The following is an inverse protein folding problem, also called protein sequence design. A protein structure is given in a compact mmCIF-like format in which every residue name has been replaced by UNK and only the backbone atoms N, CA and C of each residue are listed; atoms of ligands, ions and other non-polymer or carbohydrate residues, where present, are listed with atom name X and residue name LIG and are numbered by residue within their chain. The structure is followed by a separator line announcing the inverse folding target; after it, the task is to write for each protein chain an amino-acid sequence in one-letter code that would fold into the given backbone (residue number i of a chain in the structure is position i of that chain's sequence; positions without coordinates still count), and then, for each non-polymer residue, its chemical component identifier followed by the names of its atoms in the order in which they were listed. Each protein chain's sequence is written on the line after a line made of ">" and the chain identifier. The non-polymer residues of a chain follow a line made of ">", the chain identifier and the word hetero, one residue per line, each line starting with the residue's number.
data_IF_724396938023
#
_entry.id   IF_724396938023
#
_cell.length_a   1.000
_cell.length_b   1.000
_cell.length_c   1.000
_cell.angle_alpha   90.00
_cell.angle_beta   90.00
_cell.angle_gamma   90.00
#
_symmetry.space_group_name_H-M   'P 1'
#
loop_
_entity.id
_entity.type
_entity.pdbx_description
1 polymer ?
#
# COMPACT_ATOMS: atom_id res chain seq x y z
N UNK A 1 6.16 21.55 -16.67
CA UNK A 1 7.24 19.83 -17.08
C UNK A 1 6.08 19.05 -17.02
N UNK A 2 6.12 17.92 -18.35
CA UNK A 2 5.33 16.82 -18.04
C UNK A 2 6.79 15.73 -17.50
N UNK A 3 6.45 15.04 -16.04
CA UNK A 3 6.92 13.91 -15.08
C UNK A 3 6.29 12.65 -15.06
N UNK A 4 6.77 11.89 -15.57
CA UNK A 4 6.45 10.80 -15.57
C UNK A 4 6.81 9.54 -14.27
N UNK A 5 6.20 8.72 -13.47
CA UNK A 5 6.43 8.48 -12.50
C UNK A 5 6.32 6.95 -12.66
N UNK A 6 6.92 5.60 -12.74
CA UNK A 6 6.68 4.78 -12.70
C UNK A 6 6.68 3.62 -11.52
N UNK A 7 5.50 3.30 -11.33
CA UNK A 7 5.53 2.25 -10.69
C UNK A 7 4.52 1.43 -10.54
N UNK A 8 4.75 0.36 -11.46
CA UNK A 8 3.67 -0.79 -12.17
C UNK A 8 4.08 -2.35 -11.16
N UNK A 9 3.99 -2.26 -9.99
CA UNK A 9 3.78 -3.30 -9.31
C UNK A 9 2.78 -3.76 -8.22
N UNK A 10 2.80 -3.89 -7.28
CA UNK A 10 1.74 -4.30 -6.49
C UNK A 10 0.90 -2.92 -6.00
N UNK A 11 -0.03 -3.27 -5.02
CA UNK A 11 -0.35 -2.15 -4.19
C UNK A 11 0.41 -1.32 -3.40
N UNK A 12 0.69 -2.51 -2.59
CA UNK A 12 1.44 -1.71 -1.50
C UNK A 12 2.81 -0.65 -1.76
N UNK A 13 3.17 -1.20 -2.83
CA UNK A 13 4.51 -0.81 -3.57
C UNK A 13 4.09 0.45 -4.59
N UNK A 14 2.94 0.54 -5.03
CA UNK A 14 2.39 1.64 -5.15
C UNK A 14 2.34 2.74 -4.41
N UNK A 15 1.36 2.04 -3.45
CA UNK A 15 1.27 3.18 -2.08
C UNK A 15 2.34 3.83 -1.80
N UNK A 16 3.33 3.52 -1.57
CA UNK A 16 4.75 4.03 -1.29
C UNK A 16 5.52 4.98 -1.94
N UNK A 17 4.93 4.67 -3.32
CA UNK A 17 5.70 5.71 -4.08
C UNK A 17 4.74 6.67 -4.32
N UNK A 18 3.34 6.98 -3.57
CA UNK A 18 2.98 8.79 -3.52
C UNK A 18 3.41 9.31 -3.15
N UNK A 19 4.02 9.20 -1.81
CA UNK A 19 4.77 10.32 -1.41
C UNK A 19 5.48 11.27 -2.58
N UNK A 20 5.96 10.42 -3.49
CA UNK A 20 6.95 11.25 -4.15
C UNK A 20 6.15 11.66 -5.21
N UNK A 21 5.79 11.19 -5.55
CA UNK A 21 4.31 11.99 -6.59
C UNK A 21 3.85 13.20 -6.04
N UNK A 22 3.14 12.68 -5.07
CA UNK A 22 2.88 14.19 -4.54
C UNK A 22 4.07 15.70 -4.37
N UNK A 23 4.98 15.03 -3.57
CA UNK A 23 6.06 16.30 -4.00
C UNK A 23 6.82 16.18 -5.34
N UNK A 24 6.55 15.98 -6.18
CA UNK A 24 6.85 16.36 -7.72
C UNK A 24 5.93 17.08 -8.49
N UNK A 25 4.37 16.43 -8.08
CA UNK A 25 3.08 17.57 -8.40
C UNK A 25 3.49 19.01 -7.38
N UNK A 26 3.69 19.26 -6.08
CA UNK A 26 3.39 20.16 -5.21
C UNK A 26 4.79 21.45 -5.60
N UNK A 27 6.13 20.55 -6.23
CA UNK A 27 7.36 21.06 -6.25
C UNK A 27 7.37 22.32 -7.35
N UNK A 28 6.79 22.05 -8.29
CA UNK A 28 5.99 23.30 -9.14
C UNK A 28 4.90 23.69 -9.74
N UNK A 29 4.14 24.16 -9.30
CA UNK A 29 2.10 24.05 -10.52
C UNK A 29 1.94 23.55 -11.50
N UNK A 30 3.11 24.21 -12.46
CA UNK A 30 2.67 23.91 -13.68
C UNK A 30 3.83 22.77 -14.25
N UNK A 31 3.78 21.61 -13.34
CA UNK A 31 3.91 20.36 -13.70
C UNK A 31 3.06 19.28 -13.66
N UNK A 32 3.25 18.82 -15.12
CA UNK A 32 2.06 17.68 -14.98
C UNK A 32 2.57 16.26 -14.55
N UNK A 33 2.18 15.74 -13.32
CA UNK A 33 2.95 14.41 -13.24
C UNK A 33 1.72 13.34 -13.87
N UNK A 34 2.49 12.16 -14.36
CA UNK A 34 1.80 11.33 -15.60
C UNK A 34 2.20 9.99 -14.26
N UNK A 35 1.48 8.83 -14.10
CA UNK A 35 1.54 8.00 -13.63
C UNK A 35 1.42 7.01 -14.76
N UNK A 36 2.67 5.52 -14.73
CA UNK A 36 2.83 4.71 -14.97
C UNK A 36 2.74 3.92 -14.33
N UNK A 37 1.54 2.70 -13.95
CA UNK A 37 0.79 1.76 -12.75
C UNK A 37 0.51 0.41 -13.55
N UNK A 38 0.50 -0.53 -12.88
CA UNK A 38 -0.31 -1.72 -13.28
C UNK A 38 -1.64 -1.80 -13.37
N UNK A 39 -2.73 -2.35 -13.68
CA UNK A 39 -3.85 -2.24 -14.04
C UNK A 39 -4.75 -2.09 -12.56
N UNK A 40 -4.12 -3.16 -11.50
CA UNK A 40 -4.92 -3.05 -10.11
C UNK A 40 -4.91 -1.77 -9.61
N UNK A 41 -4.11 -0.72 -9.60
CA UNK A 41 -3.75 0.62 -9.07
C UNK A 41 -4.47 1.87 -9.90
N UNK A 42 -5.10 1.74 -11.28
CA UNK A 42 -5.55 2.53 -12.55
C UNK A 42 -6.23 3.20 -11.08
N UNK A 43 -7.38 3.13 -10.52
CA UNK A 43 -8.59 3.47 -9.90
C UNK A 43 -7.90 4.25 -8.54
N UNK A 44 -7.24 3.86 -8.18
CA UNK A 44 -6.22 4.54 -6.78
C UNK A 44 -5.54 5.61 -7.25
N UNK A 45 -4.98 5.32 -8.51
CA UNK A 45 -4.15 6.45 -8.93
C UNK A 45 -4.75 7.76 -9.57
N UNK A 46 -5.84 7.13 -10.63
CA UNK A 46 -6.94 8.15 -11.04
C UNK A 46 -8.09 9.02 -9.67
N UNK A 47 -7.95 8.38 -8.66
CA UNK A 47 -8.62 9.11 -7.37
C UNK A 47 -7.48 10.00 -6.64
N UNK A 48 -6.62 9.72 -6.70
CA UNK A 48 -5.31 10.72 -6.22
C UNK A 48 -4.96 12.91 -6.89
N UNK A 49 -5.51 13.33 -6.73
CA UNK A 49 -6.03 14.89 -7.48
C UNK A 49 -4.78 15.27 -7.75
N UNK A 50 -3.52 14.80 -7.20
CA UNK A 50 -2.20 15.30 -7.33
C UNK A 50 -1.25 14.51 -8.80
N UNK A 51 -2.50 13.66 -9.17
CA UNK A 51 -1.47 12.80 -10.29
C UNK A 51 -2.71 13.73 -11.38
N UNK A 52 -1.83 14.07 -12.71
CA UNK A 52 -2.69 14.77 -13.99
C UNK A 52 -3.26 13.84 -14.87
N UNK A 53 -2.59 12.91 -14.92
CA UNK A 53 -2.83 11.54 -16.12
C UNK A 53 -2.18 9.94 -15.77
N UNK A 54 -2.84 9.50 -15.65
CA UNK A 54 -2.36 7.55 -15.80
C UNK A 54 -2.77 6.62 -16.66
N UNK A 55 -1.42 6.24 -17.44
CA UNK A 55 -1.17 5.22 -17.64
C UNK A 55 -1.20 3.86 -17.01
N UNK A 56 -1.57 2.88 -17.86
CA UNK A 56 -1.84 1.57 -17.48
C UNK A 56 -0.86 0.54 -18.48
N UNK A 57 0.58 -0.11 -17.79
CA UNK A 57 1.08 -0.86 -18.57
C UNK A 57 0.72 -2.26 -17.77
N UNK A 58 -0.17 -2.73 -18.87
CA UNK A 58 -0.90 -4.25 -19.33
C UNK A 58 0.16 -5.36 -19.66
N UNK A 59 0.86 -5.96 -18.57
CA UNK A 59 2.10 -6.93 -18.97
C UNK A 59 1.88 -7.97 -20.43
N UNK A 60 0.72 -7.93 -20.29
CA UNK A 60 -0.06 -8.82 -21.64
C UNK A 60 -0.07 -8.03 -23.11
N UNK A 61 0.13 -6.94 -22.71
CA UNK A 61 0.17 -5.73 -24.00
C UNK A 61 2.10 -5.58 -24.45
N UNK A 62 1.86 -5.51 -25.58
CA UNK A 62 3.33 -4.80 -26.67
C UNK A 62 3.95 -4.08 -25.88
N UNK A 63 5.16 -3.89 -25.45
CA UNK A 63 5.72 -3.31 -25.31
C UNK A 63 5.65 -1.68 -26.17
N UNK A 64 6.07 -2.20 -27.47
CA UNK A 64 5.57 -0.99 -28.41
C UNK A 64 4.20 0.15 -28.62
N UNK A 65 3.35 -0.73 -28.11
CA UNK A 65 1.74 -0.30 -27.25
C UNK A 65 2.31 0.69 -25.87
N UNK A 66 2.94 0.68 -25.54
CA UNK A 66 3.72 1.02 -23.98
C UNK A 66 4.53 2.59 -24.16
N UNK A 67 5.49 2.14 -25.11
CA UNK A 67 6.59 3.25 -25.53
C UNK A 67 5.73 4.42 -26.75
N UNK A 68 4.91 3.94 -27.22
CA UNK A 68 3.58 4.61 -27.88
C UNK A 68 2.94 5.76 -27.45
N UNK A 69 2.05 5.24 -26.14
CA UNK A 69 1.41 5.78 -25.38
C UNK A 69 2.60 6.94 -24.25
N UNK A 70 3.54 6.33 -23.92
CA UNK A 70 4.48 7.17 -23.37
C UNK A 70 5.25 8.52 -24.34
N UNK A 71 5.32 8.02 -25.53
CA UNK A 71 5.85 8.98 -26.39
C UNK A 71 4.15 10.09 -26.50
N UNK A 72 2.89 9.74 -26.53
CA UNK A 72 2.17 10.70 -26.94
C UNK A 72 1.92 11.79 -25.89
N UNK A 73 2.10 11.09 -24.57
CA UNK A 73 2.35 12.13 -23.64
C UNK A 73 3.70 13.01 -23.58
N UNK A 74 4.19 13.01 -24.34
CA UNK A 74 5.39 14.08 -24.36
C UNK A 74 6.23 14.17 -22.96
N UNK A 75 6.80 13.43 -22.46
CA UNK A 75 7.45 13.23 -21.59
C UNK A 75 8.95 13.89 -21.70
N UNK A 76 9.48 14.86 -20.80
CA UNK A 76 10.78 15.29 -20.59
C UNK A 76 11.30 15.07 -19.41
N UNK A 77 10.68 14.44 -18.10
CA UNK A 77 11.54 13.46 -17.31
C UNK A 77 11.01 12.15 -16.82
N UNK A 78 11.10 11.25 -16.19
CA UNK A 78 10.99 10.57 -15.77
C UNK A 78 12.01 9.64 -14.63
N UNK A 79 10.70 9.12 -13.56
CA UNK A 79 11.59 8.75 -12.32
C UNK A 79 10.91 7.30 -12.03
N UNK A 80 11.82 6.37 -12.33
CA UNK A 80 11.21 5.19 -12.52
C UNK A 80 11.61 4.23 -11.14
N UNK A 81 10.73 4.37 -10.23
CA UNK A 81 11.00 3.97 -8.98
C UNK A 81 11.15 2.43 -9.14
N UNK A 82 10.45 1.99 -9.70
CA UNK A 82 10.89 0.38 -10.35
C UNK A 82 11.15 0.07 -11.59
N UNK A 83 12.28 -0.17 -11.31
CA UNK A 83 12.80 -1.07 -12.48
C UNK A 83 12.74 -2.28 -13.69
N UNK A 84 12.05 -2.38 -14.29
CA UNK A 84 12.18 -3.75 -14.53
C UNK A 84 12.54 -3.67 -16.73
N UNK A 85 13.03 -4.53 -17.22
CA UNK A 85 13.73 -4.44 -18.52
C UNK A 85 12.49 -3.68 -19.72
N UNK A 86 11.52 -4.34 -19.57
CA UNK A 86 10.01 -3.83 -20.04
C UNK A 86 9.81 -2.59 -20.47
N UNK A 87 9.58 -1.69 -19.42
CA UNK A 87 9.31 -0.48 -19.12
C UNK A 87 10.43 0.05 -19.41
N UNK A 88 11.48 0.18 -18.71
CA UNK A 88 13.20 0.48 -19.69
C UNK A 88 13.23 0.69 -20.91
N UNK A 89 12.62 -0.20 -21.47
CA UNK A 89 12.89 -0.23 -22.98
C UNK A 89 12.09 0.60 -23.62
N UNK A 90 10.51 0.74 -22.93
CA UNK A 90 9.64 1.20 -23.16
C UNK A 90 9.67 2.77 -23.51
N UNK A 91 10.16 3.58 -22.71
CA UNK A 91 10.61 4.90 -22.10
C UNK A 91 12.26 4.97 -22.99
N UNK A 92 13.05 4.01 -23.51
CA UNK A 92 13.71 4.51 -24.15
C UNK A 92 13.54 4.44 -25.76
N UNK A 93 12.24 3.81 -25.89
CA UNK A 93 12.19 3.75 -27.15
C UNK A 93 10.96 5.23 -27.43
N UNK A 94 10.39 5.65 -26.06
CA UNK A 94 9.48 6.67 -26.08
C UNK A 94 10.28 8.14 -26.17
N UNK A 95 11.86 8.10 -26.33
CA UNK A 95 12.58 9.08 -26.58
C UNK A 95 12.73 9.91 -25.31
N UNK A 96 12.19 8.89 -23.99
CA UNK A 96 12.49 10.28 -23.12
C UNK A 96 13.82 11.23 -22.81
N UNK A 97 13.88 12.62 -22.92
CA UNK A 97 15.40 13.05 -22.69
C UNK A 97 15.98 12.59 -21.50
N UNK A 98 15.34 12.98 -20.26
CA UNK A 98 15.97 12.49 -19.32
C UNK A 98 15.30 11.31 -18.38
N UNK A 99 15.99 9.87 -18.24
CA UNK A 99 15.43 8.70 -17.49
C UNK A 99 16.50 8.64 -16.10
N UNK A 100 15.75 8.64 -14.99
CA UNK A 100 16.27 8.75 -13.94
C UNK A 100 15.55 7.20 -13.28
N UNK A 101 16.30 6.09 -12.51
CA UNK A 101 16.07 4.90 -12.10
C UNK A 101 16.85 4.74 -11.30
N UNK A 102 16.99 3.22 -10.53
CA UNK A 102 18.15 2.92 -9.57
C UNK A 102 19.18 1.73 -10.19
N UNK A 103 20.28 2.23 -9.94
CA UNK A 103 21.30 1.56 -10.80
C UNK A 103 21.32 0.19 -10.41
N UNK A 104 20.40 -0.99 -11.42
CA UNK A 104 20.28 -2.20 -10.37
C UNK A 104 19.54 -2.73 -11.96
N UNK A 105 20.47 -4.53 -11.97
CA UNK A 105 19.95 -5.07 -12.97
C UNK A 105 20.85 -4.61 -14.66
N UNK A 106 20.26 -5.36 -15.64
CA UNK A 106 20.27 -5.32 -16.84
C UNK A 106 19.95 -3.73 -17.22
N UNK A 107 18.38 -3.29 -16.72
CA UNK A 107 17.78 -2.82 -17.02
C UNK A 107 18.20 -1.54 -17.09
N UNK A 108 19.13 -1.11 -16.34
CA UNK A 108 19.93 0.24 -16.21
C UNK A 108 20.31 0.86 -17.72
N UNK A 109 20.87 0.14 -18.41
CA UNK A 109 21.55 0.98 -19.45
C UNK A 109 20.59 1.43 -20.54
N UNK A 110 18.75 1.46 -19.94
CA UNK A 110 17.79 2.61 -20.76
C UNK A 110 18.10 3.54 -20.27
N UNK A 111 18.29 3.62 -18.67
CA UNK A 111 18.13 5.41 -18.14
C UNK A 111 19.28 5.94 -18.15
N UNK A 112 19.05 7.60 -18.57
CA UNK A 112 20.34 8.67 -18.60
C UNK A 112 21.33 8.69 -16.72
N UNK A 113 20.16 8.65 -15.88
CA UNK A 113 20.90 8.92 -14.75
C UNK A 113 20.29 7.20 -13.78
N UNK A 114 21.50 7.07 -13.42
CA UNK A 114 21.70 5.87 -12.63
C UNK A 114 21.75 5.90 -11.24
N UNK A 115 21.18 5.85 -10.21
CA UNK A 115 21.13 6.24 -8.93
C UNK A 115 21.78 5.11 -7.92
N UNK A 116 22.61 5.13 -7.34
CA UNK A 116 23.08 3.77 -6.61
C UNK A 116 22.44 4.07 -5.42
N UNK A 117 20.94 2.78 -5.00
CA UNK A 117 20.00 2.90 -4.24
C UNK A 117 20.52 1.50 -3.67
N UNK A 118 21.16 0.73 -2.76
CA UNK A 118 21.06 -0.30 -1.90
C UNK A 118 19.89 -0.69 -0.92
N UNK A 119 18.47 -1.13 -1.65
CA UNK A 119 17.94 -1.44 -0.95
C UNK A 119 18.12 -2.65 -0.28
N UNK A 120 18.61 -3.83 -0.64
CA UNK A 120 18.65 -4.65 0.42
C UNK A 120 19.69 -4.35 1.61
N UNK A 121 20.32 -3.32 1.72
CA UNK A 121 20.91 -3.15 3.02
C UNK A 121 19.77 -2.66 4.12
N UNK A 122 19.01 -2.13 3.56
CA UNK A 122 17.33 -1.96 4.33
C UNK A 122 17.77 -0.73 5.40
N UNK A 123 18.37 0.17 4.62
CA UNK A 123 19.22 1.24 5.64
C UNK A 123 17.85 2.11 6.15
N UNK A 124 16.44 1.98 5.26
CA UNK A 124 15.33 2.75 5.14
C UNK A 124 14.33 2.59 4.63
N UNK A 125 13.05 2.73 4.66
CA UNK A 125 12.00 2.26 4.18
C UNK A 125 11.84 2.62 2.44
N UNK A 126 10.79 1.81 2.17
CA UNK A 126 10.97 1.53 0.80
C UNK A 126 10.44 2.61 0.11
N UNK A 127 9.55 4.16 0.98
CA UNK A 127 9.25 5.29 0.74
C UNK A 127 10.33 6.46 0.67
N UNK A 128 10.84 5.98 1.73
CA UNK A 128 11.98 6.72 1.90
C UNK A 128 12.57 6.57 0.66
N UNK A 129 13.24 5.52 -0.22
CA UNK A 129 14.71 5.28 -1.04
C UNK A 129 13.40 5.83 -2.24
N UNK A 130 12.45 5.81 -2.44
CA UNK A 130 11.45 6.35 -3.30
C UNK A 130 11.43 7.82 -3.25
N UNK A 131 11.43 8.49 -2.64
CA UNK A 131 11.54 10.17 -2.09
C UNK A 131 13.19 10.35 -2.26
N UNK A 132 14.22 9.83 -1.75
CA UNK A 132 15.13 9.72 -1.81
C UNK A 132 15.74 9.97 -3.61
N UNK A 133 15.46 8.67 -4.59
CA UNK A 133 15.46 9.07 -5.66
C UNK A 133 14.32 9.83 -6.03
N UNK A 134 13.88 10.52 -5.89
CA UNK A 134 12.74 11.90 -6.37
C UNK A 134 13.86 13.31 -6.35
N UNK A 135 14.87 13.01 -4.71
CA UNK A 135 15.63 14.13 -4.71
C UNK A 135 17.13 14.44 -5.43
N UNK A 136 17.15 13.05 -6.44
CA UNK A 136 18.29 12.94 -7.04
C UNK A 136 17.70 13.59 -8.62
N UNK A 137 16.29 13.85 -8.80
CA UNK A 137 16.07 14.40 -9.97
C UNK A 137 16.30 15.91 -9.61
N UNK A 138 15.56 16.31 -8.35
CA UNK A 138 15.14 17.69 -7.77
C UNK A 138 16.03 18.16 -6.37
N UNK A 139 17.43 18.46 -6.43
CA UNK A 139 18.02 18.86 -5.27
C UNK A 139 17.15 19.22 -4.40
N UNK A 140 16.83 20.68 -4.60
CA UNK A 140 16.17 21.23 -3.31
C UNK A 140 14.76 21.12 -3.50
N UNK A 141 14.07 20.04 -3.62
CA UNK A 141 12.99 19.72 -3.53
C UNK A 141 12.40 19.63 -2.12
N UNK A 142 10.98 20.11 -1.50
CA UNK A 142 10.90 19.58 -0.45
C UNK A 142 10.11 18.38 -0.22
N UNK A 143 10.37 17.62 0.67
CA UNK A 143 10.34 15.92 0.34
C UNK A 143 8.83 15.67 1.89
N UNK A 144 8.31 16.62 1.91
CA UNK A 144 7.28 17.12 3.07
C UNK A 144 6.10 17.10 2.43
N UNK A 145 4.95 16.02 2.98
CA UNK A 145 3.43 15.42 2.11
C UNK A 145 2.66 15.79 3.66
N UNK A 146 1.77 15.74 3.46
CA UNK A 146 0.09 15.80 4.24
C UNK A 146 0.30 14.53 5.36
N UNK A 147 -0.40 14.67 5.95
CA UNK A 147 -0.89 13.26 7.04
C UNK A 147 -2.58 13.33 7.25
N UNK A 148 -3.55 12.32 7.01
CA UNK A 148 -3.26 11.20 5.86
C UNK A 148 -2.83 11.98 4.59
N UNK A 149 -2.21 11.10 3.26
CA UNK A 149 -1.85 11.60 2.11
C UNK A 149 -2.57 11.46 1.33
N UNK A 150 -4.02 10.66 1.43
CA UNK A 150 -5.19 10.68 0.51
C UNK A 150 -6.46 10.76 1.25
N UNK A 151 -7.30 11.91 1.10
CA UNK A 151 -8.54 12.12 1.52
C UNK A 151 -9.38 11.82 0.85
N UNK A 152 -10.84 12.02 1.24
CA UNK A 152 -11.96 11.76 0.06
C UNK A 152 -13.03 12.56 0.67
N UNK A 153 -13.56 13.20 -0.32
CA UNK A 153 -14.80 14.13 0.22
C UNK A 153 -15.88 13.34 0.80
N UNK A 154 -16.56 12.50 0.22
CA UNK A 154 -17.69 11.14 0.35
C UNK A 154 -17.17 10.50 1.23
N UNK A 155 -15.88 10.29 1.86
CA UNK A 155 -15.66 9.09 2.60
C UNK A 155 -16.33 9.37 3.81
N UNK A 156 -16.92 9.88 4.44
CA UNK A 156 -17.91 9.72 5.71
C UNK A 156 -19.10 9.18 5.08
N UNK A 157 -19.67 9.46 3.72
CA UNK A 157 -21.21 9.08 3.72
C UNK A 157 -20.99 8.00 3.10
N UNK A 158 -19.86 7.29 2.35
CA UNK A 158 -19.56 5.72 2.18
C UNK A 158 -19.66 4.97 3.46
N UNK A 159 -18.95 5.51 4.30
CA UNK A 159 -18.45 4.82 5.65
C UNK A 159 -20.02 4.56 6.55
N UNK A 160 -20.79 6.08 5.73
CA UNK A 160 -22.23 5.59 7.26
C UNK A 160 -22.91 4.59 6.11
N UNK A 161 -23.42 4.82 4.83
CA UNK A 161 -23.70 3.92 4.05
C UNK A 161 -23.53 2.33 4.69
N UNK A 162 -22.14 2.55 4.46
CA UNK A 162 -21.68 0.84 5.13
C UNK A 162 -21.90 0.60 6.49
N UNK A 163 -21.91 1.15 7.36
CA UNK A 163 -22.32 1.23 8.87
C UNK A 163 -24.17 0.75 9.04
N UNK A 164 -24.76 2.06 8.11
CA UNK A 164 -26.15 1.35 7.71
C UNK A 164 -25.69 -0.08 7.66
N UNK A 165 -26.07 -0.69 6.36
CA UNK A 165 -26.30 -1.60 5.97
C UNK A 165 -25.30 -2.87 6.85
N UNK A 166 -24.39 -2.56 7.70
CA UNK A 166 -24.21 -4.06 9.03
C UNK A 166 -24.81 -3.61 9.35
N UNK A 167 -25.86 -2.28 10.13
CA UNK A 167 -26.01 -2.32 11.56
C UNK A 167 -25.19 -2.10 12.36
N UNK A 168 -23.94 -1.46 12.11
CA UNK A 168 -22.77 -0.74 13.26
C UNK A 168 -23.07 0.42 13.80
N UNK A 169 -23.02 0.25 15.21
CA UNK A 169 -23.72 1.20 16.30
C UNK A 169 -21.92 1.57 16.76
N UNK A 170 -21.27 0.91 17.14
CA UNK A 170 -19.86 0.69 17.53
C UNK A 170 -18.81 1.64 16.74
N UNK A 171 -17.67 1.85 17.46
CA UNK A 171 -16.05 2.14 16.69
C UNK A 171 -15.53 0.62 15.87
N UNK A 172 -15.80 0.62 15.17
CA UNK A 172 -14.84 -0.45 14.15
C UNK A 172 -13.14 -1.31 14.48
N UNK A 173 -13.24 -1.81 15.26
CA UNK A 173 -12.07 -2.80 14.66
C UNK A 173 -12.21 -3.96 13.65
N UNK A 174 -11.41 -3.32 12.52
CA UNK A 174 -11.29 -4.48 11.04
C UNK A 174 -9.85 -5.28 11.43
N UNK A 175 -10.16 -6.40 11.26
CA UNK A 175 -8.93 -7.46 10.86
C UNK A 175 -9.25 -8.02 9.67
N UNK A 176 -7.66 -7.61 8.45
CA UNK A 176 -7.68 -8.34 7.38
C UNK A 176 -6.80 -9.69 7.28
N UNK A 177 -7.15 -10.82 7.17
CA UNK A 177 -6.34 -12.20 7.66
C UNK A 177 -6.04 -12.51 6.40
N UNK A 178 -6.53 -11.95 4.91
CA UNK A 178 -5.79 -12.58 3.93
C UNK A 178 -4.23 -12.42 3.50
N UNK A 179 -3.45 -12.20 2.76
CA UNK A 179 -1.88 -11.75 2.72
C UNK A 179 -1.72 -12.37 1.45
N UNK A 180 -2.63 -13.05 0.30
CA UNK A 180 -2.12 -12.45 -1.07
C UNK A 180 -0.82 -13.51 -1.55
N UNK A 181 0.16 -13.74 -0.50
CA UNK A 181 1.18 -14.77 -0.47
C UNK A 181 2.64 -13.46 -0.84
N UNK A 182 2.07 -12.34 -0.41
CA UNK A 182 3.26 -10.83 -0.30
C UNK A 182 4.05 -10.94 1.29
N UNK A 183 3.73 -12.08 2.33
CA UNK A 183 4.49 -11.81 3.38
C UNK A 183 5.04 -13.41 3.57
N UNK A 184 6.32 -13.35 4.09
CA UNK A 184 7.05 -14.73 4.35
C UNK A 184 6.36 -15.21 5.91
N UNK A 185 5.66 -14.57 6.76
CA UNK A 185 5.40 -14.56 8.12
C UNK A 185 3.90 -13.92 8.33
N UNK A 186 2.63 -14.68 8.90
CA UNK A 186 1.42 -14.39 8.97
C UNK A 186 1.09 -15.46 10.39
N UNK A 187 0.13 -14.70 11.12
CA UNK A 187 -0.34 -15.58 11.94
C UNK A 187 -1.37 -17.15 11.21
N UNK A 188 -1.87 -17.78 11.86
CA UNK A 188 -2.60 -18.92 11.48
C UNK A 188 -4.22 -18.64 11.94
N UNK A 189 -4.92 -19.08 10.64
CA UNK A 189 -6.36 -19.10 10.75
C UNK A 189 -6.71 -18.79 12.44
N UNK A 190 -6.74 -20.02 13.56
CA UNK A 190 -6.63 -20.56 14.50
C UNK A 190 -5.99 -19.53 14.96
N UNK A 191 -4.62 -18.62 15.04
CA UNK A 191 -4.27 -17.77 16.18
C UNK A 191 -5.29 -16.37 15.82
N UNK A 192 -5.66 -16.12 14.57
CA UNK A 192 -6.79 -14.82 14.09
C UNK A 192 -7.60 -15.25 15.05
N UNK A 193 -8.61 -16.40 15.38
CA UNK A 193 -9.52 -16.26 15.85
C UNK A 193 -9.27 -15.94 17.18
N UNK A 194 -8.40 -16.39 18.04
CA UNK A 194 -7.85 -16.00 19.68
C UNK A 194 -7.89 -14.64 19.09
N UNK A 195 -7.20 -13.72 18.32
CA UNK A 195 -6.68 -12.50 18.80
C UNK A 195 -8.14 -11.55 18.58
N UNK A 196 -9.38 -11.99 17.72
CA UNK A 196 -10.68 -11.31 17.28
C UNK A 196 -11.36 -11.94 18.54
N UNK A 197 -11.51 -13.23 19.47
CA UNK A 197 -12.05 -13.30 20.47
C UNK A 197 -11.53 -12.20 21.20
N UNK A 198 -10.05 -11.94 21.86
CA UNK A 198 -9.65 -11.28 22.62
C UNK A 198 -10.57 -9.69 22.42
N UNK A 199 -10.56 -9.22 21.44
CA UNK A 199 -11.31 -7.92 21.04
C UNK A 199 -12.46 -7.63 21.59
N UNK A 200 -13.15 -9.25 21.11
CA UNK A 200 -14.98 -9.09 20.95
C UNK A 200 -15.00 -9.42 22.88
N UNK A 201 -14.13 -9.84 23.59
CA UNK A 201 -14.35 -9.63 24.99
C UNK A 201 -14.67 -8.88 25.99
N UNK A 202 -14.24 -7.39 25.30
CA UNK A 202 -13.93 -5.88 26.19
C UNK A 202 -15.46 -5.41 25.52
N UNK A 203 -15.76 -5.82 24.52
CA UNK A 203 -17.23 -5.04 24.20
C UNK A 203 -17.38 -3.80 24.01
N UNK A 204 -15.95 -3.30 23.81
CA UNK A 204 -16.13 -1.60 23.17
C UNK A 204 -16.21 -1.36 21.46
N UNK A 205 -15.98 -2.41 20.76
CA UNK A 205 -15.90 -2.45 19.54
C UNK A 205 -16.82 -3.53 18.78
N UNK A 206 -17.32 -2.70 17.41
CA UNK A 206 -17.84 -3.67 16.53
C UNK A 206 -16.51 -4.48 15.89
N UNK A 207 -16.30 -5.62 15.44
CA UNK A 207 -15.07 -6.28 14.71
C UNK A 207 -15.85 -6.15 13.65
N UNK A 208 -15.30 -6.16 12.25
CA UNK A 208 -15.40 -6.12 10.84
C UNK A 208 -14.30 -7.14 10.29
N UNK A 209 -14.67 -8.13 9.86
CA UNK A 209 -13.79 -9.11 8.85
C UNK A 209 -13.50 -8.81 7.56
N UNK A 210 -12.13 -8.19 7.17
CA UNK A 210 -12.74 -7.48 5.43
C UNK A 210 -11.65 -8.68 4.65
N UNK A 211 -12.25 -8.77 3.98
CA UNK A 211 -11.77 -10.16 2.47
C UNK A 211 -11.67 -9.28 1.21
N UNK A 212 -10.57 -9.84 0.61
CA UNK A 212 -10.54 -9.12 -1.08
C UNK A 212 -11.50 -10.67 -2.11
N UNK A 213 -11.51 -9.70 -3.40
CA UNK A 213 -12.84 -10.41 -4.40
C UNK A 213 -12.88 -12.06 -4.33
N UNK A 214 -11.69 -11.81 -4.15
CA UNK A 214 -11.34 -13.40 -4.58
C UNK A 214 -10.89 -14.27 -3.44
N UNK A 215 -11.30 -13.66 -2.40
CA UNK A 215 -11.35 -14.61 -0.58
C UNK A 215 -12.59 -14.99 -0.30
N UNK A 216 -13.74 -15.34 -1.06
CA UNK A 216 -15.11 -15.85 -0.87
C UNK A 216 -14.56 -17.47 0.10
N UNK A 217 -13.44 -17.95 -0.23
CA UNK A 217 -13.44 -19.50 0.53
C UNK A 217 -12.92 -18.89 1.49
N UNK A 218 -11.79 -18.23 1.98
CA UNK A 218 -11.17 -17.83 3.25
C UNK A 218 -12.13 -17.06 4.04
N UNK A 219 -13.42 -16.23 3.84
CA UNK A 219 -14.28 -15.57 4.36
C UNK A 219 -15.38 -16.85 4.95
N UNK A 220 -15.73 -17.64 4.07
CA UNK A 220 -16.58 -18.93 4.54
C UNK A 220 -15.52 -19.52 5.72
N UNK A 221 -14.54 -20.01 5.84
CA UNK A 221 -13.67 -20.43 6.80
C UNK A 221 -13.67 -20.12 8.04
N UNK A 222 -13.14 -18.94 8.14
CA UNK A 222 -13.49 -17.56 9.29
C UNK A 222 -14.91 -17.62 9.49
N UNK A 223 -16.14 -17.71 8.95
CA UNK A 223 -17.00 -17.61 9.50
C UNK A 223 -17.56 -19.28 10.26
N UNK A 224 -17.25 -20.21 9.58
CA UNK A 224 -16.87 -21.86 10.69
C UNK A 224 -16.15 -21.57 11.67
N UNK A 225 -15.22 -20.84 12.26
CA UNK A 225 -14.36 -20.68 12.96
C UNK A 225 -14.91 -20.01 14.12
N UNK A 226 -15.69 -19.11 13.39
CA UNK A 226 -16.14 -18.14 14.36
C UNK A 226 -17.38 -17.50 14.85
N UNK A 227 -18.50 -18.68 14.13
CA UNK A 227 -20.07 -19.11 14.50
C UNK A 227 -20.32 -18.90 15.29
N UNK A 228 -21.50 -17.62 15.90
CA UNK A 228 -22.20 -17.39 16.77
C UNK A 228 -21.42 -15.99 17.50
N UNK A 229 -20.30 -15.36 16.83
CA UNK A 229 -19.98 -14.30 16.97
C UNK A 229 -20.77 -12.87 16.81
N UNK A 230 -20.76 -12.31 17.42
CA UNK A 230 -20.88 -10.83 16.73
C UNK A 230 -19.96 -10.36 16.01
N UNK A 231 -19.65 -10.79 14.39
CA UNK A 231 -18.78 -10.33 13.38
C UNK A 231 -19.94 -9.92 12.28
N UNK A 232 -18.95 -8.63 12.12
CA UNK A 232 -19.66 -8.35 10.29
C UNK A 232 -18.61 -8.61 9.50
N UNK A 233 -18.75 -9.45 8.43
CA UNK A 233 -18.22 -10.09 7.33
C UNK A 233 -18.29 -9.27 5.96
N UNK A 234 -17.10 -8.74 5.30
CA UNK A 234 -17.38 -7.82 4.30
C UNK A 234 -16.43 -8.11 3.29
N UNK A 235 -16.42 -8.38 2.27
CA UNK A 235 -15.76 -9.08 1.23
C UNK A 235 -16.32 -7.47 0.00
N UNK A 236 -14.73 -6.71 -0.05
CA UNK A 236 -14.76 -5.30 -0.96
C UNK A 236 -14.86 -5.89 -2.24
N UNK A 237 -15.82 -5.55 -2.91
CA UNK A 237 -16.14 -5.72 -3.86
C UNK A 237 -16.40 -4.76 -5.31
N UNK A 238 -16.16 -3.61 -4.78
CA UNK A 238 -16.74 -2.18 -4.96
C UNK A 238 -15.30 -1.58 -5.97
N UNK A 239 -13.92 -1.88 -5.40
CA UNK A 239 -12.61 -1.75 -5.43
C UNK A 239 -12.15 -1.30 -4.66
N UNK A 240 -10.82 -0.58 -5.04
CA UNK A 240 -10.06 0.28 -3.71
C UNK A 240 -10.18 1.39 -3.22
N UNK A 241 -10.66 2.24 -4.18
CA UNK A 241 -11.27 3.28 -3.82
C UNK A 241 -12.41 3.43 -2.77
N UNK A 242 -13.44 2.79 -2.91
CA UNK A 242 -14.58 2.73 -2.27
C UNK A 242 -14.33 1.51 -0.65
N UNK A 243 -13.27 0.43 -0.94
CA UNK A 243 -12.49 0.18 0.40
C UNK A 243 -11.74 1.37 1.19
N UNK A 244 -10.77 1.98 0.61
CA UNK A 244 -9.92 3.05 1.20
C UNK A 244 -10.80 3.91 2.07
N UNK A 245 -12.39 4.63 1.16
CA UNK A 245 -13.20 5.26 2.16
C UNK A 245 -13.91 4.89 3.10
N UNK A 246 -14.29 3.54 3.40
CA UNK A 246 -14.56 2.73 4.56
C UNK A 246 -13.78 2.51 5.27
N UNK A 247 -12.35 1.92 5.02
CA UNK A 247 -11.31 1.66 5.79
C UNK A 247 -11.13 2.96 6.55
N UNK A 248 -11.34 3.90 5.92
CA UNK A 248 -10.96 5.57 6.69
C UNK A 248 -12.25 5.96 7.93
N UNK A 249 -13.22 5.49 7.94
CA UNK A 249 -13.68 5.06 8.90
C UNK A 249 -13.48 4.59 10.32
N UNK A 250 -12.80 3.34 10.16
CA UNK A 250 -12.39 2.54 11.42
C UNK A 250 -11.41 2.93 12.34
N UNK A 251 -11.49 2.17 13.15
CA UNK A 251 -11.00 2.44 14.45
C UNK A 251 -9.41 2.18 14.68
N UNK A 252 -9.22 1.04 14.33
CA UNK A 252 -8.48 0.25 13.95
C UNK A 252 -8.29 -0.65 12.55
N UNK A 253 -6.99 -1.05 12.04
CA UNK A 253 -7.47 -1.60 11.00
C UNK A 253 -5.73 -2.39 11.05
N UNK A 254 -6.13 -4.18 11.48
CA UNK A 254 -5.26 -4.98 12.15
C UNK A 254 -5.57 -6.45 10.97
N UNK A 255 -3.72 -6.39 10.37
CA UNK A 255 -3.55 -6.82 9.47
C UNK A 255 -1.96 -7.65 9.09
N UNK A 256 -1.59 -8.49 8.15
CA UNK A 256 -0.15 -8.79 7.87
C UNK A 256 0.05 -7.26 7.06
N UNK A 257 1.90 -7.27 6.41
CA UNK A 257 1.97 -6.23 5.83
C UNK A 257 1.85 -6.54 4.35
N UNK A 258 0.30 -6.05 3.93
CA UNK A 258 -0.03 -6.16 2.59
C UNK A 258 -0.31 -5.09 2.21
N UNK A 259 -0.59 -5.23 0.91
CA UNK A 259 -1.16 -4.00 -0.10
C UNK A 259 -2.52 -2.99 0.95
N UNK A 260 -3.41 -3.91 1.53
CA UNK A 260 -4.26 -3.17 2.03
C UNK A 260 -3.81 -2.63 3.83
N UNK A 261 -3.09 -2.99 4.55
CA UNK A 261 -1.64 -2.26 5.20
C UNK A 261 -1.71 -0.41 5.24
N UNK A 262 -0.83 -0.78 3.86
CA UNK A 262 -0.66 0.17 3.28
C UNK A 262 -2.03 1.19 2.93
N UNK A 263 -2.88 0.44 2.17
CA UNK A 263 -4.01 1.42 1.75
C UNK A 263 -4.56 2.19 3.32
N UNK A 264 -4.85 1.31 4.53
CA UNK A 264 -5.41 1.66 5.80
C UNK A 264 -4.94 3.28 6.47
N UNK A 265 -3.06 3.24 6.32
CA UNK A 265 -2.26 3.78 6.60
C UNK A 265 -2.54 4.85 6.09
N UNK A 266 -2.32 4.73 4.39
CA UNK A 266 -2.41 6.26 3.36
C UNK A 266 -3.50 6.92 3.71
N UNK A 267 -4.64 6.51 4.09
CA UNK A 267 -5.89 7.00 4.76
C UNK A 267 -6.10 7.45 6.06
N UNK A 268 -5.28 7.61 6.45
CA UNK A 268 -4.93 8.19 8.16
C UNK A 268 -5.72 7.15 9.19
N UNK A 269 -5.90 5.53 8.95
CA UNK A 269 -6.12 4.70 10.14
C UNK A 269 -5.57 4.26 10.67
N UNK A 270 -5.52 3.92 11.99
CA UNK A 270 -4.93 3.45 12.70
C UNK A 270 -4.81 1.92 12.64
N UNK A 271 -2.73 1.65 12.60
CA UNK A 271 -2.53 0.04 12.17
C UNK A 271 -2.08 -0.64 13.10
N UNK A 272 -2.49 -1.85 13.41
CA UNK A 272 -1.62 -3.13 13.76
C UNK A 272 -0.87 -4.26 13.18
N UNK A 273 0.18 -3.90 12.88
CA UNK A 273 0.48 -4.82 11.74
C UNK A 273 1.08 -5.99 12.03
N UNK A 274 1.61 -6.86 11.19
CA UNK A 274 2.21 -7.83 11.54
C UNK A 274 3.29 -7.98 10.54
N UNK A 275 4.92 -8.20 10.61
CA UNK A 275 5.90 -8.51 9.66
C UNK A 275 6.91 -9.47 9.97
N UNK A 276 7.35 -10.25 8.70
CA UNK A 276 8.02 -11.14 9.30
C UNK A 276 9.77 -10.63 9.95
N UNK A 277 10.55 -11.61 10.42
CA UNK A 277 10.82 -11.45 10.94
C UNK A 277 12.48 -11.52 10.60
N UNK A 278 12.67 -10.88 9.26
CA UNK A 278 13.86 -10.84 8.21
C UNK A 278 14.25 -9.54 8.14
N UNK A 279 15.03 -9.20 8.07
CA UNK A 279 15.68 -7.74 7.64
C UNK A 279 14.70 -7.34 6.29
N UNK A 280 14.38 -7.83 5.47
CA UNK A 280 13.88 -7.47 4.27
C UNK A 280 12.24 -7.48 4.12
N UNK A 281 11.67 -8.29 5.01
CA UNK A 281 10.43 -8.25 4.99
C UNK A 281 10.27 -7.50 6.75
N UNK A 282 10.87 -7.11 7.12
CA UNK A 282 10.84 -6.20 8.36
C UNK A 282 9.86 -5.20 8.02
N UNK A 283 9.13 -4.44 9.67
CA UNK A 283 8.83 -3.03 9.16
C UNK A 283 9.58 -2.05 9.22
N UNK A 284 11.17 -1.70 9.69
CA UNK A 284 12.12 -1.38 9.02
C UNK A 284 12.00 -0.46 7.30
N UNK A 285 11.84 -1.69 6.67
CA UNK A 285 11.61 -1.73 5.10
C UNK A 285 10.20 -1.17 4.80
N UNK A 286 8.98 -2.12 5.39
CA UNK A 286 7.49 -2.31 4.62
C UNK A 286 6.69 -1.14 5.62
N UNK A 287 7.72 -0.19 6.22
CA UNK A 287 6.49 0.75 7.13
C UNK A 287 6.02 1.86 6.33
N UNK A 288 4.35 2.24 6.40
CA UNK A 288 3.57 2.63 5.32
C UNK A 288 3.86 4.56 5.57
N UNK A 289 3.07 4.71 4.65
CA UNK A 289 3.52 6.41 4.19
C UNK A 289 2.73 7.42 5.11
N UNK A 290 2.05 6.31 5.89
CA UNK A 290 1.03 7.36 7.05
C UNK A 290 1.66 8.04 8.52
N UNK A 291 0.79 8.63 8.99
CA UNK A 291 1.69 8.92 10.67
C UNK A 291 2.36 7.79 11.17
N UNK A 292 3.23 7.91 11.34
CA UNK A 292 3.94 6.99 12.39
C UNK A 292 3.41 6.69 13.88
N UNK A 293 3.01 7.61 14.43
CA UNK A 293 1.89 7.35 15.54
C UNK A 293 1.33 6.73 15.35
N UNK A 294 0.22 6.33 14.61
CA UNK A 294 -0.80 5.64 14.12
C UNK A 294 -0.31 4.38 13.67
N UNK A 295 1.00 4.23 14.10
CA UNK A 295 1.40 2.75 13.05
C UNK A 295 2.07 2.04 14.09
N UNK A 296 1.49 0.76 14.60
CA UNK A 296 2.28 0.20 15.49
C UNK A 296 2.67 -1.57 14.71
N UNK A 297 3.50 -1.96 14.98
CA UNK A 297 4.51 -3.09 14.33
C UNK A 297 4.83 -3.99 15.23
N UNK A 298 5.12 -5.24 14.63
CA UNK A 298 4.84 -6.46 15.35
C UNK A 298 5.67 -7.43 14.28
N UNK A 299 6.91 -7.97 14.75
CA UNK A 299 7.27 -8.85 13.83
C UNK A 299 7.22 -10.20 14.72
N UNK A 300 6.90 -11.13 13.72
CA UNK A 300 6.50 -12.27 14.39
C UNK A 300 8.14 -13.46 13.61
N UNK A 301 8.11 -13.50 15.26
CA UNK A 301 9.90 -14.56 14.95
C UNK A 301 9.29 -15.87 14.47
N UNK A 302 10.42 -16.41 13.65
CA UNK A 302 10.10 -17.83 12.87
C UNK A 302 10.72 -18.79 14.03
N UNK A 303 11.20 -18.60 15.28
CA UNK A 303 11.38 -20.05 16.29
C UNK A 303 10.11 -19.44 17.02
N UNK A 304 9.41 -21.22 16.88
CA UNK A 304 8.34 -20.86 17.81
C UNK A 304 8.19 -20.73 19.52
N UNK A 305 9.26 -20.95 20.24
CA UNK A 305 9.20 -20.04 21.62
C UNK A 305 9.08 -18.44 21.78
N UNK A 306 9.59 -18.23 20.85
CA UNK A 306 9.56 -16.52 20.57
C UNK A 306 8.47 -16.36 20.19
N UNK A 307 7.77 -16.64 18.64
CA UNK A 307 6.79 -16.57 18.24
C UNK A 307 5.21 -17.00 19.41
N UNK A 308 5.18 -17.86 20.32
CA UNK A 308 4.44 -18.00 21.01
C UNK A 308 4.69 -16.23 22.07
N UNK A 309 5.58 -15.79 22.48
CA UNK A 309 6.22 -15.24 23.54
C UNK A 309 5.09 -13.68 22.71
N UNK A 310 5.60 -13.42 21.93
CA UNK A 310 5.27 -12.20 20.97
C UNK A 310 3.37 -12.29 20.51
N UNK A 311 3.26 -13.60 20.30
CA UNK A 311 1.57 -13.86 20.17
C UNK A 311 0.65 -13.61 21.85
N UNK A 312 1.64 -13.95 22.92
CA UNK A 312 0.79 -13.67 24.26
C UNK A 312 1.06 -11.69 24.21
N UNK A 313 1.65 -11.03 24.01
CA UNK A 313 1.71 -9.82 23.83
C UNK A 313 0.43 -9.26 23.22
N UNK A 314 0.19 -10.05 22.05
CA UNK A 314 -0.31 -9.12 21.11
C UNK A 314 -1.47 -9.51 21.30
N UNK A 315 -1.80 -10.48 22.30
CA UNK A 315 -3.42 -11.40 22.92
C UNK A 315 -4.10 -10.06 23.75
N UNK A 316 -3.00 -9.78 24.57
CA UNK A 316 -2.95 -8.90 25.47
C UNK A 316 -3.35 -7.36 25.03
N UNK A 317 -2.45 -7.01 24.34
CA UNK A 317 -3.10 -5.93 23.36
C UNK A 317 -4.22 -5.84 22.75
N UNK A 318 -4.64 -6.86 22.45
CA UNK A 318 -6.26 -6.74 21.79
C UNK A 318 -7.21 -6.71 22.73
N UNK A 319 -6.60 -7.11 24.37
CA UNK A 319 -8.00 -7.35 25.09
C UNK A 319 -7.81 -5.77 25.49
N UNK A 320 -6.92 -5.25 25.40
CA UNK A 320 -6.72 -3.43 26.12
C UNK A 320 -6.77 -2.66 25.18
N UNK A 321 -7.13 -2.77 23.78
CA UNK A 321 -7.73 -1.74 23.09
C UNK A 321 -9.22 -1.49 22.86
#
# INVERSE_FOLDING_TARGET
>A
MNILVVRNDKLGDFITALPSIYVLKHHNQENKVIVCVAPLNQKLAEACDFIDEVIVDDPKSSVFRLAKQLRQAHIDLSVTLFSNTRVAFAQFLAHIPRRIAPATKIAQIFYTDRIKQRRSEVKMAEFEYNLALTKSAFPDIDLSYPQPLLKFEDAKEVYQEFATSYEISKDVVAFHVGFGGSSDANWTLDEYVVLIRAVLQNGKYQVVLTFGPDEQKLCEQMQKKLKGEDIVYYISKNGLVDFAKIISGFKYFISTSTGTYHLASLVGTRTITFFADTLFASAKRWKSVGELELQEHHMIPQKNLDRHLVFNIIQKKMQSI
#
